data_IF_130291587956
#
_entry.id   IF_130291587956
#
_cell.length_a   1.000
_cell.length_b   1.000
_cell.length_c   1.000
_cell.angle_alpha   90.00
_cell.angle_beta   90.00
_cell.angle_gamma   90.00
#
_symmetry.space_group_name_H-M   'P 1'
#
loop_
_entity.id
_entity.type
_entity.pdbx_description
1 polymer ?
#
# COMPACT_ATOMS: atom_id res chain seq x y z
N UNK A 1 32.85 -29.53 37.14
CA UNK A 1 31.37 -29.57 36.30
C UNK A 1 31.74 -28.87 35.49
N UNK A 2 32.76 -29.16 34.06
CA UNK A 2 32.27 -28.38 32.92
C UNK A 2 31.44 -27.95 31.92
N UNK A 3 30.07 -27.05 32.07
CA UNK A 3 28.69 -27.58 30.87
C UNK A 3 29.40 -26.65 29.61
N UNK A 4 29.37 -27.54 28.57
CA UNK A 4 29.71 -27.56 27.63
C UNK A 4 28.01 -27.35 26.62
N UNK A 5 28.46 -25.76 26.62
CA UNK A 5 27.11 -25.70 25.95
C UNK A 5 26.91 -25.42 24.49
N UNK A 6 26.84 -26.82 24.13
CA UNK A 6 26.32 -27.27 22.26
C UNK A 6 25.06 -26.46 21.45
N UNK A 7 26.33 -25.52 21.29
CA UNK A 7 25.06 -24.60 20.03
C UNK A 7 25.07 -25.72 18.92
N UNK A 8 23.55 -25.65 18.82
CA UNK A 8 22.74 -27.05 17.71
C UNK A 8 22.96 -25.85 16.06
N UNK A 9 23.14 -26.66 15.19
CA UNK A 9 23.58 -26.84 13.77
C UNK A 9 22.34 -25.64 13.17
N UNK A 10 20.61 -26.45 13.98
CA UNK A 10 19.79 -25.87 13.49
C UNK A 10 19.01 -24.70 13.84
N UNK A 11 19.81 -23.63 14.72
CA UNK A 11 19.70 -22.34 14.87
C UNK A 11 20.28 -21.43 13.60
N UNK A 12 18.65 -21.71 12.98
CA UNK A 12 18.20 -20.92 11.57
C UNK A 12 18.16 -19.62 12.17
N UNK A 13 19.56 -19.04 11.88
CA UNK A 13 19.79 -17.48 11.84
C UNK A 13 18.35 -17.01 10.99
N UNK A 14 17.96 -15.98 11.93
CA UNK A 14 17.22 -15.45 11.43
C UNK A 14 17.23 -14.13 10.20
N UNK A 15 16.64 -14.77 9.02
CA UNK A 15 17.33 -14.36 7.97
C UNK A 15 16.22 -13.01 7.92
N UNK A 16 16.06 -12.21 7.97
CA UNK A 16 15.30 -11.10 8.27
C UNK A 16 15.91 -10.45 6.69
N UNK A 17 14.87 -11.83 6.00
CA UNK A 17 14.93 -11.16 4.18
C UNK A 17 14.37 -9.59 4.68
N UNK A 18 14.83 -8.68 3.92
CA UNK A 18 14.41 -7.43 3.73
C UNK A 18 13.11 -7.93 2.77
N UNK A 19 12.12 -7.40 3.51
CA UNK A 19 10.74 -7.20 3.14
C UNK A 19 11.18 -6.89 1.49
N UNK A 20 10.74 -7.39 0.49
CA UNK A 20 10.28 -7.12 -0.39
C UNK A 20 9.12 -6.05 -0.60
N UNK A 21 10.05 -4.79 -0.89
CA UNK A 21 9.08 -3.47 -1.34
C UNK A 21 8.40 -3.47 -1.81
N UNK A 22 7.57 -4.41 -2.28
CA UNK A 22 5.82 -4.09 -2.99
C UNK A 22 5.34 -2.83 -3.23
N UNK A 23 5.79 -2.71 -4.15
CA UNK A 23 5.56 -0.88 -4.71
C UNK A 23 4.33 -0.12 -4.03
N UNK A 24 4.65 0.33 -3.07
CA UNK A 24 3.58 0.90 -2.22
C UNK A 24 2.15 1.19 -3.11
N UNK A 25 1.29 0.35 -3.36
CA UNK A 25 0.20 1.45 -4.48
C UNK A 25 0.03 1.92 -3.46
N UNK A 26 -0.26 3.63 -4.83
CA UNK A 26 -0.94 4.76 -4.21
C UNK A 26 -2.48 4.21 -3.58
N UNK A 27 -2.61 5.12 -2.26
CA UNK A 27 -3.62 5.36 -1.45
C UNK A 27 -4.74 5.47 -2.63
N UNK A 28 -5.80 4.94 -2.24
CA UNK A 28 -7.04 5.34 -3.04
C UNK A 28 -7.25 6.56 -2.91
N UNK A 29 -7.01 7.43 -1.71
CA UNK A 29 -6.70 8.84 -1.67
C UNK A 29 -6.04 9.68 -2.68
N UNK A 30 -4.80 8.84 -2.83
CA UNK A 30 -4.07 10.02 -3.67
C UNK A 30 -4.19 9.41 -4.94
N UNK A 31 -4.63 8.34 -5.15
CA UNK A 31 -5.19 8.38 -6.86
C UNK A 31 -6.47 9.42 -7.29
N UNK A 32 -7.69 9.46 -6.36
CA UNK A 32 -8.48 10.25 -6.34
C UNK A 32 -8.31 11.85 -6.39
N UNK A 33 -7.35 11.95 -5.40
CA UNK A 33 -6.84 13.23 -5.75
C UNK A 33 -5.92 14.17 -7.05
N UNK A 34 -5.15 12.80 -7.88
CA UNK A 34 -4.81 13.13 -9.34
C UNK A 34 -5.70 12.91 -10.20
N UNK A 35 -6.60 12.23 -10.05
CA UNK A 35 -7.97 12.18 -11.29
C UNK A 35 -8.84 13.55 -10.75
N UNK A 36 -8.92 13.64 -9.70
CA UNK A 36 -9.99 15.26 -9.10
C UNK A 36 -9.25 16.11 -10.12
N UNK A 37 -7.86 16.47 -9.35
CA UNK A 37 -6.93 17.70 -10.59
C UNK A 37 -6.81 17.53 -12.11
N UNK A 38 -6.95 16.54 -12.31
CA UNK A 38 -6.24 16.66 -13.87
C UNK A 38 -7.94 16.30 -14.53
N UNK A 39 -8.64 15.98 -13.89
CA UNK A 39 -9.94 16.45 -14.62
C UNK A 39 -10.73 17.48 -13.90
N UNK A 40 -10.14 18.47 -12.83
CA UNK A 40 -10.72 19.66 -12.97
C UNK A 40 -11.67 19.96 -11.97
N UNK A 41 -12.17 18.62 -11.28
CA UNK A 41 -12.82 18.25 -10.26
C UNK A 41 -12.61 19.06 -8.93
N UNK A 42 -13.54 18.91 -8.12
CA UNK A 42 -12.98 19.20 -6.33
C UNK A 42 -12.58 17.89 -5.58
N UNK A 43 -12.11 18.21 -5.46
CA UNK A 43 -11.22 16.93 -4.06
C UNK A 43 -11.76 16.94 -3.08
N UNK A 44 -12.48 15.99 -2.31
CA UNK A 44 -13.32 15.75 -0.90
C UNK A 44 -11.94 14.81 -0.63
N UNK A 45 -11.26 15.62 0.45
CA UNK A 45 -10.87 14.61 1.46
C UNK A 45 -11.50 13.82 2.95
N UNK A 46 -11.09 12.72 3.49
CA UNK A 46 -11.87 12.08 4.76
C UNK A 46 -13.06 11.29 4.08
N UNK A 47 -13.11 11.05 2.38
CA UNK A 47 -14.00 10.23 2.33
C UNK A 47 -13.62 8.46 2.75
N UNK A 48 -14.56 7.87 3.02
CA UNK A 48 -14.30 6.28 3.37
C UNK A 48 -14.08 5.96 2.12
N UNK A 49 -13.27 4.95 2.41
CA UNK A 49 -12.28 3.40 1.08
C UNK A 49 -12.98 3.59 -0.31
N UNK A 50 -14.66 2.94 0.50
CA UNK A 50 -15.60 2.64 -0.15
C UNK A 50 -16.23 3.91 -1.50
N UNK A 51 -16.28 4.88 -0.63
CA UNK A 51 -16.89 6.06 -1.51
C UNK A 51 -15.70 6.37 -2.05
N UNK A 52 -14.40 6.33 -1.74
CA UNK A 52 -13.54 7.40 -2.60
C UNK A 52 -13.36 6.26 -3.88
N UNK A 53 -13.03 5.26 -3.62
CA UNK A 53 -13.23 4.06 -5.39
C UNK A 53 -14.25 4.35 -6.23
N UNK A 54 -15.59 4.31 -5.70
CA UNK A 54 -16.62 4.72 -6.36
C UNK A 54 -16.94 6.44 -7.18
N UNK A 55 -15.69 7.42 -6.84
CA UNK A 55 -15.14 8.47 -6.77
C UNK A 55 -14.65 8.30 -8.00
N UNK A 56 -13.49 7.81 -7.78
CA UNK A 56 -12.64 7.27 -8.93
C UNK A 56 -13.19 6.63 -9.97
N UNK A 57 -14.22 5.47 -10.10
CA UNK A 57 -14.91 4.80 -10.93
C UNK A 57 -15.44 6.16 -11.87
N UNK A 58 -16.15 6.92 -11.28
CA UNK A 58 -17.06 7.45 -12.06
C UNK A 58 -16.00 8.96 -12.85
N UNK A 59 -14.94 9.09 -11.99
CA UNK A 59 -13.95 9.95 -12.66
C UNK A 59 -13.27 9.10 -13.72
N UNK A 60 -13.47 7.81 -13.67
CA UNK A 60 -12.20 7.26 -15.21
C UNK A 60 -13.60 7.07 -15.98
N UNK A 61 -14.85 6.74 -15.56
CA UNK A 61 -15.80 6.73 -17.04
C UNK A 61 -15.74 8.22 -17.87
N UNK A 62 -15.57 9.28 -17.00
CA UNK A 62 -15.90 10.39 -17.61
C UNK A 62 -14.37 10.83 -18.45
N UNK A 63 -13.15 10.68 -18.02
CA UNK A 63 -12.02 10.78 -18.72
C UNK A 63 -11.75 10.10 -20.17
N UNK A 64 -12.63 8.77 -20.28
CA UNK A 64 -13.15 7.62 -21.10
C UNK A 64 -14.11 7.94 -21.90
N UNK A 65 -15.11 9.12 -21.97
CA UNK A 65 -16.09 9.89 -22.60
C UNK A 65 -16.09 10.55 -23.51
#
# INVERSE_FOLDING_TARGET
>A
MEKTETAYPWETRHVTGTGDAAPARPSTEAELMRLSERLGFAFEAGLSESEARRRIALLHEVENA
#
